data_IF_125378309148
#
_entry.id   IF_125378309148
#
_cell.length_a   1.000
_cell.length_b   1.000
_cell.length_c   1.000
_cell.angle_alpha   90.00
_cell.angle_beta   90.00
_cell.angle_gamma   90.00
#
_symmetry.space_group_name_H-M   'P 1'
#
loop_
_entity.id
_entity.type
_entity.pdbx_description
1 polymer ?
#
# COMPACT_ATOMS: atom_id res chain seq x y z
N UNK A 1 10.81 34.55 21.04
CA UNK A 1 10.44 33.53 20.50
C UNK A 1 9.39 33.41 20.15
N UNK A 2 9.01 33.24 18.63
CA UNK A 2 7.35 32.89 18.28
C UNK A 2 7.25 31.36 18.49
N UNK A 3 6.37 31.03 18.96
CA UNK A 3 6.04 29.34 19.24
C UNK A 3 4.89 28.99 18.33
N UNK A 4 4.83 29.16 17.04
CA UNK A 4 3.89 28.89 15.95
C UNK A 4 4.81 28.74 14.48
N UNK A 5 6.04 27.87 14.65
CA UNK A 5 6.36 27.63 13.51
C UNK A 5 6.95 26.19 14.03
N UNK A 6 6.10 25.13 14.34
CA UNK A 6 5.94 23.82 14.94
C UNK A 6 5.42 23.32 13.02
N UNK A 7 6.33 23.42 12.22
CA UNK A 7 6.35 22.76 10.60
C UNK A 7 5.44 21.58 11.42
N UNK A 8 4.26 20.80 11.41
CA UNK A 8 3.70 19.63 11.08
C UNK A 8 4.40 19.04 10.29
N UNK A 9 5.52 17.96 10.29
CA UNK A 9 6.44 17.24 9.50
C UNK A 9 5.44 16.48 9.06
N UNK A 10 5.13 16.21 7.85
CA UNK A 10 3.78 15.29 7.45
C UNK A 10 4.68 13.76 7.56
N UNK A 11 5.10 13.12 8.07
CA UNK A 11 5.32 12.35 8.42
C UNK A 11 5.29 10.70 7.14
N UNK A 12 6.56 11.01 6.15
CA UNK A 12 5.79 10.42 4.69
C UNK A 12 5.45 9.01 4.68
N UNK A 13 5.07 9.03 3.94
CA UNK A 13 4.32 7.38 3.37
C UNK A 13 4.82 5.79 3.97
N UNK A 14 6.28 6.05 4.06
CA UNK A 14 7.13 5.16 5.45
C UNK A 14 6.76 5.07 6.44
N UNK A 15 7.06 6.07 6.91
CA UNK A 15 6.71 6.35 8.58
C UNK A 15 5.17 5.71 8.62
N UNK A 16 4.24 6.59 8.11
CA UNK A 16 3.03 6.11 8.31
C UNK A 16 2.97 4.35 7.88
N UNK A 17 3.36 3.72 7.11
CA UNK A 17 3.16 2.52 6.94
C UNK A 17 4.03 1.72 8.35
N UNK A 18 5.04 2.11 8.90
CA UNK A 18 5.73 1.56 10.06
C UNK A 18 5.15 1.58 11.10
N UNK A 19 4.29 2.40 11.29
CA UNK A 19 3.43 3.32 12.71
C UNK A 19 1.90 2.05 12.52
N UNK A 20 1.14 2.55 10.98
CA UNK A 20 0.59 1.12 11.08
C UNK A 20 0.94 -0.08 11.26
N UNK A 21 1.61 -1.06 10.81
CA UNK A 21 2.94 -2.01 10.99
C UNK A 21 2.80 -2.07 12.39
N UNK A 22 3.03 -1.89 13.43
CA UNK A 22 3.58 -1.14 14.61
C UNK A 22 2.81 -1.67 15.61
N UNK A 23 1.15 -0.59 15.39
CA UNK A 23 -0.19 -0.76 16.18
C UNK A 23 -0.70 -1.65 15.85
N UNK A 24 -0.90 -2.73 14.73
CA UNK A 24 -1.61 -3.81 14.37
C UNK A 24 -1.21 -5.02 15.14
N UNK A 25 0.44 -4.89 15.07
CA UNK A 25 1.19 -5.77 16.01
C UNK A 25 1.34 -5.78 17.39
N UNK A 26 1.03 -4.91 17.72
CA UNK A 26 1.00 -4.61 19.46
C UNK A 26 -0.55 -4.90 19.51
N UNK A 27 -1.43 -4.48 19.18
CA UNK A 27 -2.79 -4.63 19.22
C UNK A 27 -3.23 -6.57 19.50
N UNK A 28 -2.32 -7.21 19.00
CA UNK A 28 -2.15 -8.76 18.78
C UNK A 28 -1.25 -9.10 19.87
N UNK A 29 -0.80 -8.34 20.56
CA UNK A 29 0.75 -8.62 21.99
C UNK A 29 1.83 -9.21 21.03
N UNK A 30 1.77 -9.00 19.74
CA UNK A 30 3.44 -9.49 19.12
C UNK A 30 4.00 -8.89 19.17
N UNK A 31 5.57 -9.58 19.60
CA UNK A 31 6.67 -8.41 20.06
C UNK A 31 7.73 -8.35 18.34
N UNK A 32 8.14 -7.45 18.47
CA UNK A 32 9.00 -7.53 17.47
C UNK A 32 9.62 -8.58 17.00
N UNK A 33 10.02 -8.99 18.05
CA UNK A 33 11.19 -10.58 17.84
C UNK A 33 10.29 -11.68 16.94
N UNK A 34 8.97 -11.78 17.91
CA UNK A 34 7.84 -12.58 17.54
C UNK A 34 7.61 -12.87 15.98
N UNK A 35 7.36 -10.88 15.68
CA UNK A 35 6.64 -11.27 14.08
C UNK A 35 7.94 -10.94 13.42
N UNK A 36 9.03 -11.21 13.33
CA UNK A 36 10.38 -11.30 12.80
C UNK A 36 10.42 -12.80 12.31
N UNK A 37 10.55 -13.39 13.48
CA UNK A 37 10.75 -14.59 13.55
C UNK A 37 9.43 -15.72 12.74
N UNK A 38 7.84 -14.78 12.95
CA UNK A 38 7.36 -15.81 11.41
C UNK A 38 7.41 -15.63 10.30
N UNK A 39 9.00 -14.64 10.06
CA UNK A 39 9.16 -14.75 8.19
C UNK A 39 10.34 -14.70 8.13
N UNK A 40 11.21 -15.48 9.10
CA UNK A 40 12.43 -15.69 9.07
C UNK A 40 13.36 -14.40 8.74
N UNK A 41 13.04 -13.69 9.27
CA UNK A 41 13.20 -12.18 9.32
C UNK A 41 14.36 -11.37 10.62
N UNK A 42 15.18 -10.47 10.78
CA UNK A 42 15.73 -10.21 11.65
C UNK A 42 15.09 -9.30 12.49
N UNK A 43 15.05 -9.51 13.88
CA UNK A 43 14.63 -8.23 14.69
C UNK A 43 14.65 -6.95 14.44
N UNK A 44 15.86 -6.54 13.89
CA UNK A 44 16.27 -5.12 13.64
C UNK A 44 15.61 -4.59 12.50
N UNK A 45 15.74 -5.88 11.37
CA UNK A 45 14.87 -5.72 10.20
C UNK A 45 13.42 -5.05 10.39
N UNK A 46 12.43 -5.88 11.24
CA UNK A 46 11.43 -5.06 11.81
C UNK A 46 10.93 -3.82 12.27
N UNK A 47 12.45 -3.44 13.46
CA UNK A 47 12.17 -2.35 13.65
C UNK A 47 12.51 -1.00 12.77
N UNK A 48 13.79 -1.60 11.75
CA UNK A 48 14.19 -0.38 10.54
C UNK A 48 12.61 -0.56 9.53
N UNK A 49 11.71 -1.65 10.01
CA UNK A 49 10.26 -0.97 9.20
C UNK A 49 9.59 -0.30 9.68
N UNK A 50 9.38 -0.44 11.10
CA UNK A 50 8.50 0.24 11.76
C UNK A 50 8.74 1.63 11.81
N UNK A 51 10.31 2.50 11.86
CA UNK A 51 10.62 3.91 11.70
C UNK A 51 10.88 4.15 10.31
N UNK A 52 10.15 3.39 9.69
CA UNK A 52 10.26 4.15 7.57
C UNK A 52 11.33 3.98 7.16
N UNK A 53 12.25 3.24 8.00
CA UNK A 53 13.74 2.99 7.26
C UNK A 53 14.09 2.46 6.01
N UNK A 54 12.97 1.32 5.67
CA UNK A 54 12.89 0.41 4.66
C UNK A 54 11.58 0.23 3.81
N UNK A 55 11.80 0.64 2.37
CA UNK A 55 10.44 0.47 1.45
C UNK A 55 10.37 -0.55 0.96
N UNK A 56 9.12 -1.24 1.59
CA UNK A 56 8.91 -2.51 1.67
C UNK A 56 8.56 -2.76 0.36
N UNK A 57 8.87 -3.98 -0.83
CA UNK A 57 7.77 -4.14 -2.06
C UNK A 57 6.54 -4.31 -1.11
N UNK A 58 4.65 -3.78 -2.30
CA UNK A 58 3.61 -3.95 -1.68
C UNK A 58 3.37 -5.81 -1.68
N UNK A 59 4.39 -7.05 -2.07
CA UNK A 59 4.17 -8.07 -1.92
C UNK A 59 4.51 -8.56 -0.52
N UNK A 60 5.90 -8.32 0.05
CA UNK A 60 5.74 -8.38 1.33
C UNK A 60 5.15 -7.57 2.43
N UNK A 61 4.47 -5.99 1.83
CA UNK A 61 3.44 -5.83 2.69
C UNK A 61 2.17 -6.46 3.42
N UNK A 62 1.84 -7.39 1.96
CA UNK A 62 0.53 -8.33 1.84
C UNK A 62 0.65 -9.37 2.60
N UNK A 63 2.09 -9.85 2.76
CA UNK A 63 2.49 -11.11 3.17
C UNK A 63 2.41 -10.42 5.07
N UNK A 64 2.63 -9.27 5.42
CA UNK A 64 2.92 -8.66 6.97
C UNK A 64 1.42 -8.65 7.38
N UNK A 65 0.50 -7.83 6.60
CA UNK A 65 -0.95 -7.81 6.81
C UNK A 65 -1.66 -9.11 6.74
N UNK A 66 -1.71 -9.76 6.24
CA UNK A 66 -1.88 -11.21 6.23
C UNK A 66 -1.60 -11.93 7.78
N UNK A 67 -0.47 -12.30 8.06
CA UNK A 67 0.45 -12.47 8.82
C UNK A 67 -0.46 -11.71 10.64
N UNK A 68 -0.50 -10.34 10.66
CA UNK A 68 -1.02 -10.07 11.32
C UNK A 68 -2.29 -9.70 11.41
N UNK A 69 -3.41 -10.65 10.59
CA UNK A 69 -4.69 -10.66 10.40
C UNK A 69 -5.41 -9.44 10.42
N UNK A 70 -4.65 -8.34 9.48
CA UNK A 70 -5.72 -7.25 9.63
C UNK A 70 -5.93 -7.12 8.30
N UNK A 71 -7.18 -6.89 8.03
CA UNK A 71 -7.86 -6.06 6.81
C UNK A 71 -7.11 -4.79 6.06
N UNK A 72 -7.12 -4.97 4.88
CA UNK A 72 -6.55 -4.04 3.97
C UNK A 72 -7.26 -2.61 4.20
N UNK A 73 -8.68 -2.85 3.92
CA UNK A 73 -9.41 -1.36 3.97
C UNK A 73 -8.91 -0.16 4.97
N UNK A 74 -9.25 -1.39 6.43
CA UNK A 74 -9.09 -0.58 7.97
C UNK A 74 -7.37 -0.20 7.77
N UNK A 75 -6.46 -1.02 7.77
CA UNK A 75 -4.94 -1.06 7.84
C UNK A 75 -4.56 0.25 6.86
N UNK A 76 -5.24 0.52 5.42
CA UNK A 76 -4.51 1.82 4.60
C UNK A 76 -5.57 2.86 4.92
N UNK A 77 -6.87 2.88 5.78
CA UNK A 77 -7.53 3.82 6.40
C UNK A 77 -6.69 4.88 6.67
N UNK A 78 -5.58 4.75 7.84
CA UNK A 78 -5.00 5.70 8.33
C UNK A 78 -3.69 6.22 7.31
N UNK A 79 -3.45 5.56 6.60
CA UNK A 79 -2.45 6.12 5.80
C UNK A 79 -2.79 7.27 4.97
N UNK A 80 -3.66 8.17 5.11
CA UNK A 80 -4.35 9.37 4.18
C UNK A 80 -2.96 10.00 3.45
N UNK A 81 -3.53 9.55 2.04
CA UNK A 81 -2.53 11.07 1.04
C UNK A 81 -3.43 11.89 0.38
N UNK A 82 -2.74 12.71 0.93
CA UNK A 82 -3.51 14.02 0.67
C UNK A 82 -5.07 14.72 0.48
N UNK A 83 -5.77 14.78 2.00
CA UNK A 83 -7.26 15.05 1.60
C UNK A 83 -7.44 16.24 0.30
N UNK A 84 -7.03 16.78 -0.23
CA UNK A 84 -7.81 17.81 -1.18
C UNK A 84 -7.60 16.99 -2.55
N UNK A 85 -7.40 15.39 -2.95
CA UNK A 85 -7.09 15.33 -3.66
C UNK A 85 -8.68 14.31 -4.45
N UNK A 86 -9.51 14.66 -3.62
CA UNK A 86 -10.68 13.68 -3.68
C UNK A 86 -11.68 13.68 -5.05
N UNK A 87 -11.28 13.41 -6.22
CA UNK A 87 -12.17 13.23 -6.96
C UNK A 87 -13.67 11.98 -7.28
N UNK A 88 -14.83 12.63 -7.26
CA UNK A 88 -16.04 12.24 -6.92
C UNK A 88 -15.56 10.33 -7.62
N UNK A 89 -15.58 9.33 -7.13
CA UNK A 89 -15.26 8.11 -7.48
C UNK A 89 -16.40 7.15 -7.93
N UNK A 90 -16.53 7.01 -8.98
CA UNK A 90 -17.89 6.34 -9.48
C UNK A 90 -17.86 4.43 -8.96
N UNK A 91 -19.23 4.49 -8.88
CA UNK A 91 -19.61 3.38 -8.33
C UNK A 91 -18.25 2.27 -8.46
N UNK A 92 -17.33 1.26 -8.50
CA UNK A 92 -16.19 0.63 -8.60
C UNK A 92 -16.88 -0.68 -8.73
N UNK A 93 -16.49 -1.54 -9.82
CA UNK A 93 -17.17 -2.74 -10.06
C UNK A 93 -15.67 -3.58 -9.94
N UNK A 94 -16.05 -4.88 -8.99
CA UNK A 94 -14.73 -5.74 -8.32
C UNK A 94 -13.93 -6.22 -9.29
N UNK A 95 -12.91 -6.36 -9.09
CA UNK A 95 -11.78 -7.17 -10.43
C UNK A 95 -12.51 -8.56 -10.35
N UNK A 96 -12.26 -9.18 -10.95
CA UNK A 96 -12.29 -10.54 -11.34
C UNK A 96 -11.90 -11.63 -10.42
N UNK A 97 -12.59 -12.56 -9.71
CA UNK A 97 -11.87 -13.04 -8.53
C UNK A 97 -11.06 -14.38 -9.13
N UNK A 98 -10.80 -14.51 -10.33
CA UNK A 98 -10.07 -15.66 -11.32
C UNK A 98 -8.39 -14.87 -10.98
N UNK A 99 -7.87 -13.64 -10.98
CA UNK A 99 -6.93 -13.51 -10.63
C UNK A 99 -6.06 -13.80 -9.23
N UNK A 100 -5.27 -14.83 -9.34
CA UNK A 100 -4.22 -14.97 -8.22
C UNK A 100 -3.03 -14.81 -8.04
N UNK A 101 -2.70 -13.67 -8.56
CA UNK A 101 -1.38 -13.11 -8.62
C UNK A 101 -1.45 -11.89 -7.81
N UNK A 102 -1.08 -11.14 -7.46
CA UNK A 102 -1.32 -10.21 -6.39
C UNK A 102 -0.36 -8.73 -7.32
N UNK A 103 0.29 -8.97 -8.06
CA UNK A 103 1.10 -7.80 -9.07
C UNK A 103 -0.13 -7.80 -10.32
N UNK A 104 -0.23 -8.96 -10.68
CA UNK A 104 -1.61 -9.00 -11.85
C UNK A 104 -2.81 -7.75 -11.38
N UNK A 105 -3.01 -8.18 -10.07
CA UNK A 105 -4.00 -7.65 -9.79
C UNK A 105 -3.85 -6.27 -9.29
N UNK A 106 -2.88 -5.68 -8.55
CA UNK A 106 -1.90 -4.13 -8.65
C UNK A 106 -2.18 -3.53 -10.12
N UNK A 107 -1.58 -4.32 -10.91
CA UNK A 107 -1.75 -3.70 -12.14
C UNK A 107 -3.13 -3.48 -12.92
N UNK A 108 -3.54 -4.58 -12.79
CA UNK A 108 -5.17 -4.06 -13.21
C UNK A 108 -5.92 -3.39 -12.66
N UNK A 109 -6.10 -3.17 -11.62
CA UNK A 109 -6.61 -1.57 -10.82
C UNK A 109 -5.82 -0.30 -10.56
N UNK A 110 -4.59 -0.34 -10.93
CA UNK A 110 -3.77 1.19 -11.60
C UNK A 110 -4.01 1.35 -12.58
N UNK A 111 -4.64 0.12 -13.85
CA UNK A 111 -4.96 0.19 -15.35
C UNK A 111 -6.50 0.85 -15.12
N UNK A 112 -7.34 -0.08 -14.22
CA UNK A 112 -8.88 0.51 -14.41
C UNK A 112 -8.63 2.42 -13.87
N UNK A 113 -8.10 2.49 -12.65
CA UNK A 113 -8.53 4.19 -11.86
C UNK A 113 -7.64 5.27 -13.26
N UNK A 114 -6.63 4.50 -13.59
CA UNK A 114 -5.91 5.39 -14.75
C UNK A 114 -6.80 5.79 -16.12
N UNK A 115 -7.61 4.74 -16.53
CA UNK A 115 -8.61 4.53 -17.52
C UNK A 115 -9.62 5.48 -16.97
N UNK A 116 -10.50 5.62 -15.56
CA UNK A 116 -11.28 6.55 -15.27
C UNK A 116 -10.78 8.26 -15.17
N UNK A 117 -9.73 7.65 -14.67
CA UNK A 117 -8.82 9.37 -14.66
C UNK A 117 -8.84 10.10 -16.02
N UNK A 118 -8.97 9.16 -16.97
CA UNK A 118 -8.70 9.76 -18.73
C UNK A 118 -7.42 9.57 -19.60
N UNK A 119 -6.52 9.67 -18.54
CA UNK A 119 -5.30 9.52 -18.40
C UNK A 119 -4.25 8.25 -19.80
N UNK A 120 -3.29 8.50 -20.52
CA UNK A 120 -2.80 7.40 -21.25
C UNK A 120 -1.75 7.01 -19.87
N UNK A 121 -0.91 5.68 -21.09
CA UNK A 121 0.53 5.76 -19.56
C UNK A 121 1.61 6.58 -19.51
N UNK A 122 1.63 7.45 -20.57
CA UNK A 122 2.61 8.27 -20.62
C UNK A 122 2.26 9.42 -19.54
N UNK A 123 0.79 9.99 -19.54
CA UNK A 123 0.78 11.21 -18.63
C UNK A 123 0.58 10.52 -17.29
N UNK A 124 0.13 9.39 -17.12
CA UNK A 124 0.25 8.58 -15.60
C UNK A 124 1.55 8.68 -15.38
N UNK A 125 2.84 8.11 -15.76
CA UNK A 125 3.90 8.11 -15.87
C UNK A 125 4.78 9.38 -15.73
N UNK A 126 4.00 10.57 -16.11
CA UNK A 126 4.88 12.20 -16.25
C UNK A 126 4.40 12.51 -14.54
N UNK A 127 2.93 12.02 -14.20
CA UNK A 127 2.36 12.90 -13.24
C UNK A 127 2.80 12.17 -11.85
N UNK A 128 3.19 11.18 -12.19
CA UNK A 128 3.70 10.14 -10.98
C UNK A 128 5.59 10.02 -10.69
N UNK A 129 6.64 10.77 -11.98
CA UNK A 129 7.60 10.95 -12.18
C UNK A 129 8.08 9.47 -12.45
N UNK A 130 8.09 8.90 -12.81
CA UNK A 130 8.40 7.33 -13.40
C UNK A 130 8.23 6.78 -15.40
N UNK A 131 9.20 6.42 -14.89
CA UNK A 131 9.27 6.01 -16.66
C UNK A 131 7.82 5.59 -17.35
N UNK A 132 7.23 5.62 -18.63
CA UNK A 132 6.56 5.21 -19.10
C UNK A 132 6.22 3.60 -19.19
N UNK A 133 7.85 2.75 -19.20
CA UNK A 133 7.72 1.08 -19.65
C UNK A 133 7.48 0.91 -18.25
N UNK A 134 7.65 1.78 -16.95
CA UNK A 134 7.34 0.99 -15.69
C UNK A 134 5.57 0.79 -15.58
N UNK A 135 4.91 2.25 -15.88
CA UNK A 135 3.27 1.82 -16.27
C UNK A 135 2.56 0.79 -16.58
N UNK A 136 3.69 0.20 -17.99
CA UNK A 136 2.92 -0.83 -18.97
C UNK A 136 3.54 -1.61 -18.42
N UNK A 137 4.82 -1.85 -17.45
CA UNK A 137 4.77 -3.57 -17.11
C UNK A 137 3.81 -3.79 -15.90
N UNK A 138 3.96 -2.36 -15.30
CA UNK A 138 3.35 -2.42 -13.62
C UNK A 138 1.70 -2.94 -13.73
N UNK A 139 1.03 -2.45 -14.86
CA UNK A 139 -0.39 -2.66 -15.61
C UNK A 139 -0.25 -3.85 -16.40
N UNK A 140 0.61 -4.49 -16.64
CA UNK A 140 0.58 -6.15 -17.24
C UNK A 140 1.07 -7.47 -16.06
N UNK A 141 1.00 -6.62 -14.92
CA UNK A 141 1.99 -7.67 -13.65
C UNK A 141 3.21 -7.86 -13.77
N UNK A 142 3.74 -7.43 -14.42
CA UNK A 142 5.31 -7.56 -14.51
C UNK A 142 5.98 -6.64 -13.55
N UNK A 143 5.35 -6.26 -12.75
CA UNK A 143 6.29 -5.84 -11.78
C UNK A 143 5.69 -5.60 -10.13
N UNK A 144 6.62 -5.53 -9.41
CA UNK A 144 5.79 -5.55 -7.93
C UNK A 144 6.37 -4.19 -7.53
N UNK A 145 5.39 -3.25 -7.17
CA UNK A 145 6.30 -1.57 -6.85
C UNK A 145 6.59 -2.10 -5.30
N UNK A 146 7.58 -0.88 -5.16
CA UNK A 146 7.08 -0.72 -3.73
C UNK A 146 6.52 0.34 -3.79
N UNK A 147 6.03 0.26 -1.65
CA UNK A 147 5.07 1.03 -1.37
C UNK A 147 4.90 2.54 -1.66
N UNK A 148 6.33 3.04 -1.62
CA UNK A 148 6.54 4.25 -2.14
C UNK A 148 5.97 4.68 -3.47
N UNK A 149 6.50 3.63 -4.72
CA UNK A 149 6.01 3.92 -5.62
C UNK A 149 4.31 3.71 -5.87
N UNK A 150 3.77 2.99 -5.26
CA UNK A 150 2.44 2.56 -5.32
C UNK A 150 1.40 3.92 -5.09
N UNK A 151 2.12 4.11 -3.49
CA UNK A 151 1.64 5.47 -2.89
C UNK A 151 1.54 6.67 -4.07
N UNK A 152 2.43 7.13 -4.83
CA UNK A 152 3.08 8.32 -5.49
C UNK A 152 2.39 7.94 -6.96
N UNK A 153 1.78 6.91 -7.41
CA UNK A 153 1.03 6.24 -8.19
C UNK A 153 -0.57 6.60 -8.10
N UNK A 154 -1.07 6.38 -6.83
CA UNK A 154 -2.03 6.41 -6.22
C UNK A 154 -1.97 8.14 -5.72
N UNK A 155 -1.57 9.11 -5.05
CA UNK A 155 -1.50 10.28 -5.52
C UNK A 155 -1.50 10.79 -6.83
N UNK A 156 -0.91 10.74 -7.68
CA UNK A 156 -0.71 11.23 -9.05
C UNK A 156 -2.31 10.94 -9.80
N UNK A 157 -2.98 10.21 -9.06
CA UNK A 157 -4.26 9.51 -9.78
C UNK A 157 -5.42 10.37 -8.79
N UNK A 158 -4.91 10.55 -7.83
CA UNK A 158 -6.21 11.23 -6.38
C UNK A 158 -6.89 10.08 -6.02
N UNK A 159 -6.38 8.91 -5.73
CA UNK A 159 -7.03 7.38 -5.34
C UNK A 159 -6.95 7.70 -4.21
N UNK A 160 -7.86 7.08 -2.87
CA UNK A 160 -7.17 7.33 -1.53
C UNK A 160 -6.55 5.77 -1.56
N UNK A 161 -5.67 5.22 -0.78
CA UNK A 161 -5.30 4.13 -0.70
C UNK A 161 -5.94 2.94 0.06
N UNK A 162 -6.90 3.40 1.07
CA UNK A 162 -8.11 2.72 1.69
C UNK A 162 -9.25 2.31 0.48
N UNK A 163 -9.47 3.08 -0.66
CA UNK A 163 -9.97 2.78 -1.65
C UNK A 163 -9.89 1.98 -2.71
N UNK A 164 -8.81 1.86 -2.97
CA UNK A 164 -7.72 1.62 -3.67
C UNK A 164 -8.25 -0.26 -3.50
N UNK A 165 -7.65 -0.58 -2.76
CA UNK A 165 -7.98 -1.64 -1.52
C UNK A 165 -8.99 -2.52 -1.33
N UNK A 166 -10.28 -2.18 -1.48
CA UNK A 166 -11.40 -2.29 -1.03
C UNK A 166 -12.06 -3.81 -1.66
N UNK A 167 -11.55 -3.88 -3.12
CA UNK A 167 -11.82 -4.92 -3.29
C UNK A 167 -10.79 -5.85 -4.11
N UNK A 168 -9.78 -5.62 -2.87
CA UNK A 168 -8.73 -6.55 -3.29
C UNK A 168 -8.53 -8.11 -2.43
N UNK A 169 -9.05 -9.25 -2.96
CA UNK A 169 -8.90 -10.70 -2.03
C UNK A 169 -7.92 -10.37 -0.66
N UNK A 170 -8.54 -10.50 0.18
CA UNK A 170 -8.13 -11.31 1.18
C UNK A 170 -7.66 -12.92 0.87
N UNK A 171 -6.11 -12.82 1.01
CA UNK A 171 -5.32 -14.17 1.04
C UNK A 171 -6.71 -15.31 2.38
N UNK A 172 -7.03 -16.17 1.91
CA UNK A 172 -7.96 -17.07 2.87
C UNK A 172 -7.00 -17.26 4.10
N UNK A 173 -7.80 -16.92 5.30
CA UNK A 173 -7.03 -17.35 6.55
C UNK A 173 -6.78 -18.51 6.52
N UNK A 174 -6.02 -19.48 6.63
CA UNK A 174 -5.50 -20.73 6.72
C UNK A 174 -5.94 -21.10 7.82
N UNK A 175 -6.93 -22.09 7.53
CA UNK A 175 -7.77 -23.14 8.97
C UNK A 175 -6.80 -23.04 9.64
N UNK A 176 -6.17 -23.09 11.04
CA UNK A 176 -5.88 -23.81 12.01
C UNK A 176 -5.95 -25.00 11.80
N UNK A 177 -5.35 -25.80 11.45
CA UNK A 177 -5.77 -27.54 12.19
C UNK A 177 -5.40 -27.10 12.90
N UNK A 178 -6.46 -27.95 13.99
CA UNK A 178 -6.23 -28.05 15.58
C UNK A 178 -5.13 -29.28 15.11
#
# INVERSE_FOLDING_TARGET
MDPAKQEQLDPGPLWLLGQAIRRERERQDVSQERFAWLFGLDRSYVGRVERGEVNLTFRKLMVFIRALRAEPVTFFRDLHVDPHARRQVPQRKPLPRAVNDLSTMVGLAVMKERQWAGLTQEELADKAGVARSYISWLECGRRNPTFAQLMRILESLGVEPAEFFQHFPLPPKKRTSK
#
